data_IF_887117376478
#
_entry.id   IF_887117376478
#
_cell.length_a   1.000
_cell.length_b   1.000
_cell.length_c   1.000
_cell.angle_alpha   90.00
_cell.angle_beta   90.00
_cell.angle_gamma   90.00
#
_symmetry.space_group_name_H-M   'P 1'
#
loop_
_entity.id
_entity.type
_entity.pdbx_description
1 polymer ?
#
# COMPACT_ATOMS: atom_id res chain seq x y z
N UNK A 1 -0.70 -18.49 8.42
CA UNK A 1 0.38 -18.76 9.90
C UNK A 1 1.81 -17.93 9.63
N UNK A 2 1.66 -17.65 10.76
CA UNK A 2 3.28 -16.89 10.85
C UNK A 2 3.98 -17.85 11.20
N UNK A 3 5.52 -17.63 10.95
CA UNK A 3 7.16 -18.08 11.79
C UNK A 3 7.54 -17.28 11.97
N UNK A 4 7.80 -16.64 12.76
CA UNK A 4 9.11 -15.48 13.20
C UNK A 4 10.24 -16.09 13.86
N UNK A 5 11.26 -15.93 13.30
CA UNK A 5 12.58 -16.11 13.95
C UNK A 5 12.88 -14.94 14.95
N UNK A 6 13.21 -15.22 16.47
CA UNK A 6 13.28 -14.10 17.49
C UNK A 6 14.50 -14.11 17.62
N UNK A 7 15.71 -13.15 18.37
CA UNK A 7 16.49 -13.99 19.15
C UNK A 7 16.12 -14.13 20.83
N UNK A 8 16.55 -14.54 21.57
CA UNK A 8 16.78 -14.42 22.57
C UNK A 8 17.97 -15.04 23.01
N UNK A 9 17.96 -14.17 24.65
CA UNK A 9 19.09 -14.02 25.60
C UNK A 9 18.90 -15.59 26.12
N UNK A 10 20.00 -16.13 26.26
CA UNK A 10 20.05 -17.85 27.25
C UNK A 10 20.76 -17.15 27.97
N UNK A 11 20.70 -17.45 29.75
CA UNK A 11 21.16 -16.97 30.35
C UNK A 11 22.61 -16.56 30.28
N UNK A 12 23.46 -16.11 31.17
CA UNK A 12 24.92 -15.93 31.46
C UNK A 12 25.56 -14.80 29.58
N UNK A 13 25.02 -13.98 29.38
CA UNK A 13 25.01 -13.34 28.21
C UNK A 13 25.19 -14.14 27.01
N UNK A 14 24.30 -15.09 26.33
CA UNK A 14 24.52 -15.42 25.44
C UNK A 14 23.00 -15.62 24.61
N UNK A 15 23.62 -15.33 23.08
CA UNK A 15 22.70 -15.20 22.46
C UNK A 15 22.00 -16.69 21.52
N UNK A 16 21.01 -17.01 21.62
CA UNK A 16 20.08 -17.84 21.26
C UNK A 16 18.99 -17.28 19.95
N UNK A 17 18.52 -17.96 19.24
CA UNK A 17 18.04 -18.12 17.86
C UNK A 17 16.59 -19.08 18.27
N UNK A 18 15.86 -18.76 18.63
CA UNK A 18 14.34 -19.68 18.42
C UNK A 18 13.31 -19.48 17.09
N UNK A 19 12.53 -20.20 16.73
CA UNK A 19 11.41 -19.74 15.61
C UNK A 19 10.28 -20.21 16.80
N UNK A 20 9.29 -19.04 16.56
CA UNK A 20 8.25 -18.70 17.58
C UNK A 20 7.06 -18.73 16.69
N UNK A 21 5.85 -19.76 16.58
CA UNK A 21 5.15 -19.82 15.93
C UNK A 21 3.65 -19.53 16.64
N UNK A 22 2.83 -18.46 16.35
CA UNK A 22 1.80 -18.28 17.07
C UNK A 22 0.47 -17.98 16.47
N UNK A 23 -0.56 -19.08 16.62
CA UNK A 23 -1.37 -18.94 16.56
C UNK A 23 -2.99 -18.42 17.35
N UNK A 24 -3.98 -18.16 16.67
CA UNK A 24 -5.21 -18.03 17.50
C UNK A 24 -5.84 -19.32 17.56
N UNK A 25 -6.30 -20.29 18.74
CA UNK A 25 -6.78 -21.51 18.58
C UNK A 25 -8.58 -21.45 19.24
N UNK A 26 -8.86 -20.28 19.90
CA UNK A 26 -10.58 -19.73 19.85
C UNK A 26 -10.49 -18.09 19.95
N UNK A 27 -11.70 -17.75 19.67
CA UNK A 27 -11.64 -16.45 19.89
C UNK A 27 -10.50 -15.54 20.99
N UNK A 28 -10.50 -16.21 22.35
CA UNK A 28 -10.00 -16.08 23.62
C UNK A 28 -9.17 -16.87 24.27
N UNK A 29 -8.23 -17.51 23.13
CA UNK A 29 -7.56 -18.43 23.17
C UNK A 29 -6.58 -18.30 22.37
N UNK A 30 -4.86 -18.03 22.63
CA UNK A 30 -3.81 -18.23 21.33
C UNK A 30 -2.79 -19.11 22.04
N UNK A 31 -2.40 -20.02 20.90
CA UNK A 31 -1.22 -20.72 21.46
C UNK A 31 0.24 -20.30 20.49
N UNK A 32 1.47 -20.18 20.94
CA UNK A 32 2.16 -19.89 20.96
C UNK A 32 3.24 -21.70 21.43
N UNK A 33 4.33 -21.66 20.25
CA UNK A 33 5.31 -23.08 20.07
C UNK A 33 6.25 -22.26 20.23
N UNK A 34 7.18 -22.41 20.69
CA UNK A 34 9.23 -22.31 20.38
C UNK A 34 9.50 -23.39 20.14
N UNK A 35 10.49 -23.47 18.98
CA UNK A 35 10.90 -24.12 18.15
C UNK A 35 12.37 -23.78 18.54
N UNK A 36 13.24 -24.86 18.44
CA UNK A 36 14.61 -24.89 18.29
C UNK A 36 15.35 -25.93 17.63
N UNK A 37 14.50 -26.14 16.38
CA UNK A 37 14.84 -27.19 15.50
C UNK A 37 14.73 -28.79 16.14
N UNK A 38 15.15 -28.93 17.34
CA UNK A 38 15.13 -30.70 17.83
C UNK A 38 13.84 -30.37 18.57
N UNK A 39 13.59 -29.51 19.40
CA UNK A 39 12.71 -29.56 20.78
C UNK A 39 11.69 -28.61 19.96
N UNK A 40 10.15 -28.45 20.88
CA UNK A 40 9.03 -27.37 20.80
C UNK A 40 8.74 -27.27 22.47
N UNK A 41 8.68 -26.29 22.58
CA UNK A 41 7.84 -26.30 23.49
C UNK A 41 6.28 -25.32 23.53
N UNK A 42 5.52 -25.61 23.95
CA UNK A 42 4.05 -25.14 23.49
C UNK A 42 3.65 -24.40 24.98
N UNK A 43 2.58 -23.36 25.20
CA UNK A 43 1.90 -23.09 26.07
C UNK A 43 0.73 -22.28 24.88
N UNK A 44 -0.58 -22.64 25.87
CA UNK A 44 -1.64 -21.56 25.58
C UNK A 44 -1.70 -20.81 26.14
N UNK A 45 -2.55 -19.59 25.78
CA UNK A 45 -2.86 -18.64 26.74
C UNK A 45 -4.41 -17.85 26.68
N UNK A 46 -4.79 -17.55 27.51
CA UNK A 46 -6.04 -16.76 27.39
C UNK A 46 -5.99 -15.71 28.40
N UNK A 47 -7.28 -15.49 28.46
CA UNK A 47 -7.58 -14.04 29.06
C UNK A 47 -7.02 -13.80 30.89
N UNK A 48 -6.92 -15.35 31.29
CA UNK A 48 -7.23 -15.44 32.75
C UNK A 48 -5.34 -15.32 32.82
N UNK A 49 -4.63 -15.29 32.33
CA UNK A 49 -2.85 -15.20 31.81
C UNK A 49 -2.62 -13.72 31.79
N UNK A 50 -3.56 -12.74 31.80
CA UNK A 50 -2.91 -11.38 32.03
C UNK A 50 -2.16 -11.26 33.32
N UNK A 51 -1.27 -11.20 33.44
CA UNK A 51 -0.62 -10.27 34.60
C UNK A 51 -1.28 -8.81 35.06
N UNK A 52 -1.64 -8.79 36.55
CA UNK A 52 -2.28 -8.20 37.24
C UNK A 52 -1.87 -6.62 36.86
N UNK A 53 -0.71 -6.85 37.17
CA UNK A 53 0.48 -5.62 37.22
C UNK A 53 0.32 -4.65 36.03
N UNK A 54 -0.35 -5.29 35.00
CA UNK A 54 -0.28 -4.49 33.81
C UNK A 54 -1.62 -3.65 33.56
N UNK A 55 -2.43 -3.61 34.09
CA UNK A 55 -4.01 -2.83 34.15
C UNK A 55 -4.59 -2.90 32.59
N UNK A 56 -4.50 -4.13 32.00
CA UNK A 56 -4.77 -4.42 30.56
C UNK A 56 -5.21 -4.90 30.79
N UNK A 57 -7.38 -4.81 29.10
CA UNK A 57 -7.67 -6.26 29.42
C UNK A 57 -7.19 -7.65 28.65
N UNK A 58 -7.93 -8.55 28.84
CA UNK A 58 -7.34 -9.75 28.47
C UNK A 58 -7.80 -10.17 27.09
N UNK A 59 -8.00 -9.50 26.40
CA UNK A 59 -8.38 -9.46 25.00
C UNK A 59 -6.97 -8.88 24.43
N UNK A 60 -6.95 -7.57 24.82
CA UNK A 60 -6.30 -6.59 24.28
C UNK A 60 -4.35 -7.10 24.60
N UNK A 61 -4.24 -7.62 25.87
CA UNK A 61 -3.22 -8.75 26.16
C UNK A 61 -3.23 -9.73 25.36
N UNK A 62 -4.22 -10.40 24.50
CA UNK A 62 -3.55 -11.76 23.62
C UNK A 62 -3.72 -10.83 22.20
N UNK A 63 -4.26 -9.79 22.09
CA UNK A 63 -3.80 -9.48 20.89
C UNK A 63 -2.28 -8.59 21.01
N UNK A 64 -1.65 -8.15 21.99
CA UNK A 64 -0.33 -7.82 22.41
C UNK A 64 0.61 -9.17 21.60
N UNK A 65 0.25 -10.05 22.35
CA UNK A 65 0.85 -11.26 22.58
C UNK A 65 1.09 -11.72 21.22
N UNK A 66 -0.34 -11.75 20.07
CA UNK A 66 -0.35 -12.40 18.76
C UNK A 66 0.76 -11.25 17.95
N UNK A 67 0.58 -9.89 18.47
CA UNK A 67 1.40 -9.01 17.39
C UNK A 67 3.10 -8.89 17.53
N UNK A 68 3.16 -9.60 18.59
CA UNK A 68 4.69 -9.64 18.88
C UNK A 68 5.15 -10.88 18.54
N UNK A 69 4.54 -11.96 18.01
CA UNK A 69 5.03 -12.96 18.03
C UNK A 69 4.50 -13.24 16.42
N UNK A 70 3.62 -12.31 15.54
CA UNK A 70 2.89 -12.60 13.79
C UNK A 70 3.64 -11.61 12.98
N UNK A 71 4.59 -10.83 14.06
CA UNK A 71 5.30 -9.34 12.78
C UNK A 71 6.80 -10.02 12.50
N UNK A 72 7.12 -10.65 11.61
CA UNK A 72 8.75 -10.46 10.93
C UNK A 72 8.84 -9.02 10.72
N UNK A 73 9.31 -8.51 10.97
CA UNK A 73 10.03 -7.04 10.27
C UNK A 73 10.51 -7.24 9.03
N UNK A 74 10.46 -6.79 8.00
CA UNK A 74 10.98 -7.17 7.11
C UNK A 74 11.99 -7.59 6.85
N UNK A 75 12.14 -8.34 5.98
CA UNK A 75 14.11 -8.54 5.03
C UNK A 75 14.81 -7.23 4.52
N UNK A 76 15.03 -6.36 5.68
CA UNK A 76 15.74 -5.16 5.02
C UNK A 76 16.94 -5.44 5.88
N UNK A 77 18.06 -5.77 5.14
CA UNK A 77 18.99 -4.71 4.45
C UNK A 77 19.03 -3.28 4.95
N UNK A 78 20.27 -2.69 5.65
CA UNK A 78 20.71 -1.51 6.40
C UNK A 78 19.77 -0.31 5.97
N UNK A 79 19.65 -0.20 6.97
CA UNK A 79 18.33 1.66 7.48
C UNK A 79 17.44 1.19 7.57
N UNK A 80 16.72 1.29 8.68
CA UNK A 80 15.88 2.31 9.07
C UNK A 80 15.64 2.60 10.93
N UNK A 81 16.37 3.35 11.06
CA UNK A 81 15.87 3.61 12.65
C UNK A 81 14.48 4.24 12.72
N UNK A 82 13.77 4.13 13.69
CA UNK A 82 12.31 3.86 14.09
C UNK A 82 11.15 3.97 13.07
N UNK A 83 11.40 2.47 12.84
CA UNK A 83 10.24 1.48 12.35
C UNK A 83 9.36 0.43 13.29
N UNK A 84 8.63 0.69 14.12
CA UNK A 84 7.16 -0.17 14.64
C UNK A 84 7.66 -1.69 14.44
N UNK A 85 8.71 -2.38 15.35
CA UNK A 85 8.44 -3.34 15.84
C UNK A 85 8.49 -3.11 17.24
N UNK A 86 7.72 -3.64 18.31
CA UNK A 86 7.38 -3.46 19.65
C UNK A 86 8.99 -3.74 20.31
N UNK A 87 10.10 -2.84 20.75
CA UNK A 87 10.92 -3.13 21.03
C UNK A 87 10.95 -4.48 22.66
N UNK A 88 10.77 -5.49 22.34
CA UNK A 88 10.62 -6.47 23.12
C UNK A 88 11.98 -7.50 23.47
N UNK A 89 12.48 -7.34 24.73
CA UNK A 89 13.85 -8.39 24.44
C UNK A 89 13.29 -9.60 25.06
N UNK A 90 13.46 -10.57 24.62
CA UNK A 90 13.22 -12.15 24.74
C UNK A 90 14.34 -12.83 25.22
N UNK A 91 13.86 -13.09 26.78
CA UNK A 91 14.75 -14.18 27.61
C UNK A 91 14.16 -15.27 27.63
N UNK A 92 15.33 -16.52 27.63
CA UNK A 92 14.55 -17.53 27.53
C UNK A 92 15.65 -18.29 28.77
N UNK A 93 14.84 -19.20 29.44
CA UNK A 93 15.70 -19.68 31.05
C UNK A 93 15.46 -21.37 30.58
N UNK A 94 16.41 -21.75 31.36
CA UNK A 94 16.31 -23.13 30.79
C UNK A 94 15.06 -24.20 31.92
N UNK A 95 14.28 -23.34 32.27
CA UNK A 95 12.97 -24.16 33.58
C UNK A 95 12.35 -24.42 32.33
N UNK A 96 12.41 -23.25 30.90
CA UNK A 96 11.42 -23.21 30.00
C UNK A 96 10.19 -22.04 30.13
N UNK A 97 10.74 -20.90 31.12
CA UNK A 97 9.95 -19.51 30.75
C UNK A 97 10.95 -18.61 29.97
N UNK A 98 9.79 -18.06 29.12
CA UNK A 98 10.16 -16.97 28.41
C UNK A 98 9.59 -15.61 29.19
N UNK A 99 10.46 -14.56 29.19
CA UNK A 99 10.37 -13.69 29.41
C UNK A 99 10.56 -12.60 28.75
N UNK A 100 9.45 -11.71 28.46
CA UNK A 100 9.09 -10.49 27.46
C UNK A 100 9.64 -9.61 28.52
N UNK A 101 10.31 -8.63 28.05
CA UNK A 101 10.69 -7.23 28.20
C UNK A 101 11.22 -6.16 27.73
N UNK A 102 10.77 -4.74 27.87
CA UNK A 102 10.40 -3.38 26.93
C UNK A 102 11.31 -2.50 27.75
N UNK A 103 12.28 -2.45 26.42
CA UNK A 103 13.07 -0.88 26.45
C UNK A 103 12.55 0.40 26.70
N UNK A 104 12.31 0.86 28.04
CA UNK A 104 11.65 2.32 27.70
C UNK A 104 12.51 3.24 27.93
N UNK A 105 13.16 4.29 26.83
CA UNK A 105 13.91 5.35 27.16
C UNK A 105 13.21 6.25 28.23
N UNK A 106 13.55 6.86 29.29
CA UNK A 106 13.26 7.67 29.70
C UNK A 106 14.26 9.26 29.49
N UNK A 107 15.24 9.60 29.02
CA UNK A 107 15.98 10.09 28.53
C UNK A 107 16.89 10.07 27.71
N UNK A 108 17.46 10.72 27.17
CA UNK A 108 19.06 10.75 26.53
C UNK A 108 19.93 9.66 26.88
N UNK A 109 19.91 9.31 28.23
CA UNK A 109 20.93 8.55 29.11
C UNK A 109 20.42 7.12 29.99
N UNK A 110 19.20 7.01 30.14
CA UNK A 110 18.68 6.29 31.07
C UNK A 110 17.40 5.52 30.52
N UNK A 111 17.89 3.73 29.86
CA UNK A 111 16.93 3.26 29.38
C UNK A 111 16.67 2.21 30.52
N UNK A 112 15.36 1.88 30.88
CA UNK A 112 14.27 1.03 31.86
C UNK A 112 14.45 -0.22 31.24
N UNK A 113 14.41 -0.82 31.82
CA UNK A 113 14.06 -2.63 31.42
C UNK A 113 12.80 -2.71 31.85
N UNK A 114 11.61 -2.83 31.34
CA UNK A 114 10.65 -3.49 32.43
C UNK A 114 9.89 -4.39 31.65
N UNK A 115 9.64 -5.55 32.70
CA UNK A 115 8.90 -6.74 32.70
C UNK A 115 7.94 -6.25 31.98
N UNK A 116 7.07 -7.46 30.94
CA UNK A 116 6.10 -7.08 30.15
C UNK A 116 5.26 -8.64 30.67
N UNK A 117 6.12 -10.02 30.45
CA UNK A 117 5.39 -10.71 31.00
C UNK A 117 6.02 -12.01 31.27
N UNK A 118 5.85 -13.04 31.72
CA UNK A 118 6.91 -14.38 31.40
C UNK A 118 5.83 -15.42 31.61
N UNK A 119 6.63 -16.49 29.84
CA UNK A 119 5.41 -17.46 29.78
C UNK A 119 6.12 -18.40 29.85
N UNK A 120 5.24 -19.69 30.68
CA UNK A 120 6.05 -20.86 31.44
C UNK A 120 5.26 -21.75 30.25
N UNK A 121 6.72 -22.58 29.19
CA UNK A 121 6.27 -23.44 28.30
C UNK A 121 6.56 -24.79 28.80
N UNK A 122 5.78 -25.62 28.30
CA UNK A 122 5.46 -27.40 28.37
C UNK A 122 6.54 -28.01 27.13
N UNK A 123 7.69 -28.43 27.42
CA UNK A 123 8.05 -29.38 26.09
C UNK A 123 7.37 -30.24 25.72
N UNK A 124 6.77 -30.45 24.24
CA UNK A 124 6.47 -31.30 23.69
C UNK A 124 7.26 -32.77 24.23
N UNK A 125 6.55 -33.60 24.72
CA UNK A 125 6.80 -35.53 24.66
C UNK A 125 7.77 -35.80 23.38
N UNK A 126 8.80 -36.59 23.38
CA UNK A 126 9.40 -37.00 22.31
C UNK A 126 8.37 -38.14 21.53
N UNK A 127 7.49 -38.24 21.96
CA UNK A 127 6.75 -39.76 21.53
C UNK A 127 5.53 -38.93 20.34
N UNK A 128 4.79 -37.49 20.70
CA UNK A 128 4.23 -37.02 19.88
C UNK A 128 4.94 -35.79 19.20
N UNK A 129 6.11 -35.83 19.16
CA UNK A 129 6.91 -34.55 18.26
C UNK A 129 6.92 -35.13 16.87
N UNK A 130 6.90 -36.57 16.43
CA UNK A 130 6.59 -36.50 15.03
C UNK A 130 5.39 -36.53 14.34
N UNK A 131 4.17 -36.50 15.31
CA UNK A 131 2.86 -36.51 14.82
C UNK A 131 3.09 -34.20 14.79
N UNK A 132 3.76 -33.99 16.01
CA UNK A 132 3.88 -32.89 15.75
C UNK A 132 4.37 -32.03 14.49
N UNK A 133 5.62 -32.42 14.21
CA UNK A 133 6.34 -32.37 12.53
C UNK A 133 5.68 -32.34 11.59
N UNK A 134 4.51 -34.16 11.30
CA UNK A 134 3.80 -34.42 9.88
C UNK A 134 3.15 -33.01 10.09
N UNK A 135 2.20 -32.61 11.12
CA UNK A 135 1.46 -31.97 11.22
C UNK A 135 1.43 -30.58 10.61
N UNK A 136 2.37 -29.99 11.64
CA UNK A 136 3.26 -28.77 11.15
C UNK A 136 3.90 -28.33 9.66
N UNK A 137 4.25 -29.09 9.19
CA UNK A 137 4.95 -29.50 7.97
C UNK A 137 3.88 -29.67 6.68
N UNK A 138 2.73 -30.29 7.16
CA UNK A 138 1.63 -30.53 6.07
C UNK A 138 0.54 -29.05 5.88
N UNK A 139 0.65 -27.90 7.17
CA UNK A 139 0.51 -26.80 7.32
C UNK A 139 1.15 -25.98 6.28
N UNK A 140 2.43 -26.18 6.43
CA UNK A 140 3.44 -25.08 5.91
C UNK A 140 3.13 -25.36 4.55
N UNK A 141 3.27 -26.79 4.08
CA UNK A 141 2.98 -27.27 2.45
C UNK A 141 1.22 -26.31 1.71
N UNK A 142 0.27 -26.73 2.22
CA UNK A 142 -0.62 -26.36 2.58
C UNK A 142 -0.88 -24.94 2.47
N UNK A 143 0.06 -24.31 3.30
CA UNK A 143 -0.31 -21.97 3.13
C UNK A 143 0.61 -21.69 1.70
N UNK A 144 1.69 -22.22 1.58
CA UNK A 144 2.79 -22.30 0.13
C UNK A 144 1.85 -22.43 -1.17
N UNK A 145 0.87 -23.83 -1.43
CA UNK A 145 -0.03 -23.83 -2.11
C UNK A 145 -1.10 -22.69 -2.37
N UNK A 146 -1.67 -22.48 -1.09
CA UNK A 146 -2.81 -21.22 -1.01
C UNK A 146 -1.97 -20.03 -1.75
N UNK A 147 -0.70 -19.99 -0.87
CA UNK A 147 -0.08 -18.20 -1.56
C UNK A 147 -0.07 -18.58 -2.84
N UNK A 148 0.71 -19.61 -3.52
CA UNK A 148 1.06 -19.44 -4.67
C UNK A 148 -0.54 -19.49 -5.41
N UNK A 149 -1.45 -20.03 -5.35
CA UNK A 149 -2.68 -19.89 -6.02
C UNK A 149 -3.70 -18.61 -5.98
N UNK A 150 -2.98 -17.97 -5.00
CA UNK A 150 -3.46 -16.44 -4.49
C UNK A 150 -2.65 -15.23 -5.78
N UNK A 151 -1.33 -15.80 -5.76
CA UNK A 151 -0.19 -15.17 -6.50
C UNK A 151 -0.55 -15.40 -8.16
N UNK A 152 -0.96 -16.70 -8.54
CA UNK A 152 -1.31 -16.93 -9.92
C UNK A 152 -2.94 -15.69 -9.66
N UNK A 153 -3.74 -15.25 -9.22
CA UNK A 153 -4.79 -15.25 -9.53
C UNK A 153 -4.73 -13.98 -9.56
N UNK A 154 -3.80 -13.14 -8.80
CA UNK A 154 -3.29 -11.96 -8.48
C UNK A 154 -2.52 -11.43 -9.89
N UNK A 155 -1.94 -12.57 -10.48
CA UNK A 155 -1.23 -11.96 -11.74
C UNK A 155 -2.03 -12.14 -12.70
N UNK A 156 -3.21 -13.02 -13.07
CA UNK A 156 -3.81 -12.65 -13.85
C UNK A 156 -4.94 -11.80 -13.83
N UNK A 157 -5.01 -11.37 -13.28
CA UNK A 157 -6.01 -10.11 -12.59
C UNK A 157 -4.96 -8.65 -13.08
N UNK A 158 -3.87 -9.11 -12.93
CA UNK A 158 -3.24 -7.65 -13.25
C UNK A 158 -2.90 -7.72 -14.68
N UNK A 159 -2.35 -8.84 -15.28
CA UNK A 159 -2.21 -8.79 -16.75
C UNK A 159 -3.85 -8.91 -17.49
N UNK A 160 -4.76 -8.69 -17.17
CA UNK A 160 -6.23 -8.00 -17.55
C UNK A 160 -6.05 -6.62 -17.45
N UNK A 161 -5.63 -6.18 -16.26
CA UNK A 161 -5.75 -4.76 -16.28
C UNK A 161 -5.05 -4.35 -16.78
N UNK A 162 -3.61 -4.57 -16.87
CA UNK A 162 -2.53 -4.11 -18.01
C UNK A 162 -3.18 -4.10 -19.67
N UNK A 163 -3.93 -5.19 -19.94
CA UNK A 163 -4.66 -5.25 -21.33
C UNK A 163 -5.85 -3.73 -21.51
N UNK A 164 -6.43 -4.06 -20.77
CA UNK A 164 -7.32 -3.20 -20.44
C UNK A 164 -7.00 -1.33 -20.36
N UNK A 165 -5.88 -1.21 -19.61
CA UNK A 165 -5.21 0.40 -19.39
C UNK A 165 -4.76 0.55 -21.33
N UNK A 166 -4.20 -0.85 -21.96
CA UNK A 166 -3.83 -0.35 -23.04
C UNK A 166 -4.37 -0.46 -24.58
N UNK A 167 -5.18 -0.98 -24.55
CA UNK A 167 -6.65 -0.48 -25.11
C UNK A 167 -7.40 0.35 -24.82
N UNK A 168 -7.65 0.97 -23.10
CA UNK A 168 -7.81 2.78 -23.25
C UNK A 168 -6.76 3.47 -23.71
N UNK A 169 -5.68 3.45 -23.41
CA UNK A 169 -4.59 4.23 -24.37
C UNK A 169 -4.61 4.53 -25.69
N UNK A 170 -4.69 3.69 -26.53
CA UNK A 170 -5.29 3.13 -27.92
C UNK A 170 -6.55 4.23 -28.50
N UNK A 171 -7.41 4.13 -27.72
CA UNK A 171 -9.13 4.70 -27.81
C UNK A 171 -8.84 6.35 -27.51
N UNK A 172 -7.78 6.46 -26.32
CA UNK A 172 -7.72 8.09 -25.82
C UNK A 172 -6.96 8.83 -26.91
N UNK A 173 -5.87 8.23 -27.63
CA UNK A 173 -4.89 8.89 -28.15
C UNK A 173 -5.59 8.77 -29.73
N UNK A 174 -6.53 8.11 -29.82
CA UNK A 174 -7.32 7.91 -31.57
C UNK A 174 -8.36 9.33 -31.37
N UNK A 175 -8.72 9.50 -30.05
CA UNK A 175 -9.93 10.62 -29.67
C UNK A 175 -9.05 11.77 -29.96
N UNK A 176 -8.31 11.75 -29.19
CA UNK A 176 -7.30 13.43 -29.00
C UNK A 176 -6.95 13.82 -30.42
N UNK A 177 -6.14 12.31 -31.30
CA UNK A 177 -6.22 12.66 -32.98
C UNK A 177 -7.20 13.21 -33.44
N UNK A 178 -8.47 12.62 -33.60
CA UNK A 178 -10.04 13.30 -34.10
C UNK A 178 -10.15 14.64 -33.44
N UNK A 179 -10.17 14.79 -32.14
CA UNK A 179 -10.49 15.83 -31.87
C UNK A 179 -9.55 17.00 -32.25
N UNK A 180 -8.15 16.92 -32.47
CA UNK A 180 -7.62 18.04 -33.11
C UNK A 180 -7.37 18.05 -34.41
N UNK A 181 -8.35 17.03 -35.53
CA UNK A 181 -8.16 17.07 -36.84
C UNK A 181 -9.55 18.23 -36.48
N UNK A 182 -10.67 17.84 -35.73
CA UNK A 182 -12.18 18.67 -35.66
C UNK A 182 -12.02 19.87 -35.50
N UNK A 183 -10.88 20.25 -33.89
CA UNK A 183 -10.18 21.59 -34.16
C UNK A 183 -9.82 22.46 -35.01
N UNK A 184 -9.17 22.02 -35.72
CA UNK A 184 -8.67 22.45 -37.19
C UNK A 184 -9.47 22.55 -38.18
N UNK A 185 -10.25 21.93 -38.58
CA UNK A 185 -11.38 22.13 -38.98
C UNK A 185 -12.47 23.10 -39.37
N UNK A 186 -12.79 23.27 -37.76
CA UNK A 186 -13.46 24.90 -37.60
C UNK A 186 -12.59 25.60 -37.43
N UNK A 187 -11.41 25.83 -36.96
CA UNK A 187 -10.80 27.03 -37.35
C UNK A 187 -10.44 27.29 -38.75
N UNK A 188 -10.16 26.72 -39.34
CA UNK A 188 -10.10 27.03 -41.27
C UNK A 188 -10.98 27.37 -41.68
N UNK A 189 -12.50 26.77 -41.41
CA UNK A 189 -13.86 27.55 -41.80
C UNK A 189 -13.87 28.49 -41.48
N UNK A 190 -13.83 28.62 -40.26
CA UNK A 190 -14.04 30.27 -39.37
C UNK A 190 -13.46 31.24 -39.82
N UNK A 191 -11.94 31.19 -40.38
CA UNK A 191 -11.01 32.07 -41.04
C UNK A 191 -11.81 31.84 -42.42
N UNK A 192 -11.76 31.20 -43.38
CA UNK A 192 -12.90 31.05 -44.73
C UNK A 192 -13.90 32.00 -44.60
N UNK A 193 -14.54 31.95 -43.58
CA UNK A 193 -16.34 32.71 -43.04
C UNK A 193 -15.37 34.01 -43.43
N UNK A 194 -14.78 34.94 -42.28
CA UNK A 194 -14.18 35.66 -41.53
C UNK A 194 -13.14 36.20 -42.90
N UNK A 195 -12.84 36.06 -43.85
CA UNK A 195 -11.76 36.30 -45.05
C UNK A 195 -12.86 36.51 -46.17
N UNK A 196 -14.30 35.95 -46.53
CA UNK A 196 -15.28 35.65 -47.05
C UNK A 196 -16.17 37.24 -46.69
N UNK A 197 -16.19 37.65 -45.24
CA UNK A 197 -17.02 38.71 -44.82
C UNK A 197 -15.87 40.23 -44.93
N UNK A 198 -14.97 39.72 -44.84
CA UNK A 198 -13.52 40.99 -45.34
C UNK A 198 -13.92 41.51 -46.20
N UNK A 199 -13.91 40.81 -47.35
CA UNK A 199 -13.93 40.98 -48.73
C UNK A 199 -15.36 41.95 -49.38
N UNK A 200 -16.31 40.99 -48.77
CA UNK A 200 -17.84 41.35 -49.02
C UNK A 200 -17.98 43.18 -48.19
N UNK A 201 -17.25 43.43 -47.03
CA UNK A 201 -16.70 44.58 -46.44
C UNK A 201 -16.45 45.23 -47.37
N UNK A 202 -15.33 45.29 -48.32
CA UNK A 202 -14.34 46.09 -49.22
C UNK A 202 -15.41 46.23 -50.53
N UNK A 203 -16.08 45.27 -50.89
CA UNK A 203 -16.70 45.29 -52.13
C UNK A 203 -17.87 46.75 -51.74
N UNK A 204 -18.88 46.66 -50.69
CA UNK A 204 -19.72 47.81 -50.63
C UNK A 204 -19.06 48.61 -49.99
N UNK A 205 -18.02 48.85 -49.58
CA UNK A 205 -17.25 50.17 -49.41
C UNK A 205 -16.45 51.12 -50.70
N UNK A 206 -16.51 49.92 -51.65
CA UNK A 206 -16.13 50.57 -53.08
C UNK A 206 -17.23 50.90 -53.71
N UNK A 207 -18.42 50.56 -53.64
CA UNK A 207 -19.46 50.72 -54.31
C UNK A 207 -20.21 52.32 -53.32
N UNK A 208 -19.80 52.23 -52.28
CA UNK A 208 -20.51 53.53 -51.80
C UNK A 208 -19.48 54.63 -52.13
N UNK A 209 -18.46 54.17 -52.22
CA UNK A 209 -17.51 55.62 -52.88
C UNK A 209 -17.50 55.80 -54.04
N UNK A 210 -18.04 54.69 -54.86
CA UNK A 210 -18.33 55.09 -56.29
C UNK A 210 -19.77 55.75 -56.32
N UNK A 211 -20.50 55.30 -55.22
CA UNK A 211 -22.08 56.18 -55.45
C UNK A 211 -22.01 57.67 -55.31
N UNK A 212 -20.76 57.85 -54.08
CA UNK A 212 -20.37 59.15 -53.36
C UNK A 212 -19.53 59.90 -54.05
N UNK A 213 -18.69 59.52 -55.32
CA UNK A 213 -18.07 60.54 -56.50
C UNK A 213 -19.03 60.58 -57.26
N UNK A 214 -20.28 59.94 -57.58
CA UNK A 214 -21.23 60.36 -58.54
C UNK A 214 -22.23 61.05 -58.65
N UNK A 215 -22.43 61.42 -56.88
CA UNK A 215 -22.99 62.33 -56.69
C UNK A 215 -22.24 63.56 -56.77
N UNK A 216 -21.46 63.49 -56.19
CA UNK A 216 -20.77 64.62 -56.45
C UNK A 216 -20.41 65.31 -57.26
N UNK A 217 -20.56 64.94 -58.45
CA UNK A 217 -20.29 65.25 -60.18
C UNK A 217 -21.23 65.66 -61.13
N UNK A 218 -22.61 65.63 -60.17
CA UNK A 218 -23.68 66.44 -60.70
C UNK A 218 -24.00 67.31 -60.63
N UNK A 219 -23.32 68.28 -59.65
CA UNK A 219 -23.24 69.84 -59.02
C UNK A 219 -22.40 70.59 -59.90
N UNK A 220 -22.36 70.68 -61.10
CA UNK A 220 -21.80 71.77 -61.90
C UNK A 220 -21.89 71.24 -63.69
N UNK A 221 -23.42 71.78 -63.31
CA UNK A 221 -23.85 72.26 -65.07
C UNK A 221 -25.02 73.23 -65.22
N UNK A 222 -25.26 74.37 -64.59
CA UNK A 222 -26.28 75.52 -65.28
C UNK A 222 -25.59 75.77 -66.44
N UNK A 223 -26.21 75.58 -67.43
CA UNK A 223 -25.58 76.64 -68.81
C UNK A 223 -26.68 77.89 -68.77
N UNK A 224 -25.64 79.34 -69.10
CA UNK A 224 -26.05 80.52 -69.12
C UNK A 224 -26.73 80.41 -70.69
N UNK A 225 -27.89 80.75 -70.46
CA UNK A 225 -28.74 81.00 -71.59
C UNK A 225 -29.65 82.48 -71.18
N UNK A 226 -29.09 83.50 -72.20
CA UNK A 226 -29.43 85.05 -72.11
C UNK A 226 -31.06 85.06 -72.85
N UNK A 227 -31.55 85.60 -72.38
CA UNK A 227 -32.60 86.84 -72.77
C UNK A 227 -33.21 87.51 -71.97
#
# INVERSE_FOLDING_TARGET
MSVVKVEVELGSNQKGTLFVRCFRVKEKEVRIDLIDGSLVWCITVDESNTPPALDLAGTQYLEILESIFTVPSPISSDQDEKGNTLGYLFHWDTNSVLTLSQELELDAKKIIKTKFTALQFTPVPAKELDLYWNMFMKEIVSYQLDLKREREKMEHVAEERKRVILAKDVTVKAAIDTKAKLENHVFCSFIDLLNAKKERIEQLECEVHTLRSKNGNSSTKQPLSNN
#
